data_IF_338208385863
#
_entry.id   IF_338208385863
#
_cell.length_a   1.000
_cell.length_b   1.000
_cell.length_c   1.000
_cell.angle_alpha   90.00
_cell.angle_beta   90.00
_cell.angle_gamma   90.00
#
_symmetry.space_group_name_H-M   'P 1'
#
loop_
_entity.id
_entity.type
_entity.pdbx_description
1 polymer ?
#
# COMPACT_ATOMS: atom_id res chain seq x y z
N UNK A 1 12.42 -13.68 -41.67
CA UNK A 1 12.54 -12.64 -41.70
C UNK A 1 14.23 -12.99 -40.88
N UNK A 2 15.02 -12.13 -41.49
CA UNK A 2 16.82 -12.01 -41.26
C UNK A 2 16.99 -11.37 -41.11
N UNK A 3 18.57 -10.86 -40.95
CA UNK A 3 19.11 -9.35 -40.99
C UNK A 3 19.22 -8.88 -41.99
N UNK A 4 19.63 -9.28 -43.16
CA UNK A 4 19.95 -8.98 -44.48
C UNK A 4 18.64 -8.44 -44.85
N UNK A 5 17.55 -8.87 -44.61
CA UNK A 5 16.25 -8.11 -45.33
C UNK A 5 15.81 -7.05 -44.68
N UNK A 6 16.07 -7.15 -43.02
CA UNK A 6 15.62 -6.52 -41.89
C UNK A 6 16.88 -5.01 -42.40
N UNK A 7 18.00 -5.03 -42.95
CA UNK A 7 18.91 -4.07 -43.36
C UNK A 7 18.67 -3.37 -45.15
N UNK A 8 18.00 -4.74 -45.58
CA UNK A 8 17.67 -4.00 -46.78
C UNK A 8 16.30 -2.88 -46.30
N UNK A 9 15.45 -3.15 -45.90
CA UNK A 9 14.37 -2.56 -45.40
C UNK A 9 14.65 -1.20 -44.91
N UNK A 10 15.91 -1.08 -43.72
CA UNK A 10 16.26 -0.33 -43.37
C UNK A 10 17.08 0.78 -44.53
N UNK A 11 17.78 0.25 -45.20
CA UNK A 11 18.53 1.19 -46.54
C UNK A 11 17.28 1.88 -47.54
N UNK A 12 16.19 0.99 -47.53
CA UNK A 12 15.08 1.71 -48.09
C UNK A 12 14.40 2.36 -47.82
N UNK A 13 14.12 3.02 -46.20
CA UNK A 13 12.97 3.65 -45.35
C UNK A 13 12.05 2.61 -45.28
N UNK A 14 12.31 1.91 -45.15
CA UNK A 14 10.53 1.21 -45.37
C UNK A 14 10.21 1.01 -43.97
N UNK A 15 11.12 1.43 -43.10
CA UNK A 15 10.20 1.17 -41.41
C UNK A 15 9.68 2.60 -41.18
N UNK A 16 8.58 2.94 -40.66
CA UNK A 16 7.83 4.70 -40.53
C UNK A 16 7.68 4.77 -39.10
N UNK A 17 8.32 3.26 -38.30
CA UNK A 17 8.43 3.63 -36.81
C UNK A 17 9.50 2.62 -36.28
N UNK A 18 10.24 3.14 -35.01
CA UNK A 18 11.22 1.64 -34.23
C UNK A 18 10.32 0.92 -34.02
N UNK A 19 9.19 0.74 -33.86
CA UNK A 19 8.08 -0.18 -33.10
C UNK A 19 8.02 -1.55 -34.43
N UNK A 20 7.99 -0.94 -35.52
CA UNK A 20 7.97 -1.80 -36.89
C UNK A 20 9.52 -2.74 -37.10
N UNK A 21 10.57 -1.85 -37.18
CA UNK A 21 11.97 -2.66 -36.95
C UNK A 21 12.06 -3.55 -35.99
N UNK A 22 11.87 -3.44 -34.71
CA UNK A 22 11.53 -4.17 -33.44
C UNK A 22 11.10 -5.03 -33.50
N UNK A 23 9.81 -5.39 -34.13
CA UNK A 23 8.76 -6.04 -34.26
C UNK A 23 9.65 -7.17 -35.55
N UNK A 24 10.29 -6.64 -36.86
CA UNK A 24 11.00 -7.43 -37.72
C UNK A 24 12.36 -8.38 -37.04
N UNK A 25 12.89 -7.63 -35.73
CA UNK A 25 14.34 -8.31 -35.43
C UNK A 25 13.74 -9.31 -34.14
N UNK A 26 12.41 -9.35 -33.80
CA UNK A 26 11.79 -10.34 -32.59
C UNK A 26 11.59 -11.15 -33.44
N UNK A 27 10.62 -11.29 -34.65
CA UNK A 27 10.49 -12.31 -35.35
C UNK A 27 11.61 -12.85 -35.78
N UNK A 28 12.85 -12.67 -35.76
CA UNK A 28 13.85 -13.51 -36.26
C UNK A 28 14.66 -14.27 -35.00
N UNK A 29 14.13 -14.11 -33.76
CA UNK A 29 14.19 -14.95 -32.27
C UNK A 29 13.26 -15.90 -32.06
N UNK A 30 12.21 -15.23 -32.46
CA UNK A 30 10.84 -16.27 -32.43
C UNK A 30 11.17 -17.56 -33.61
N UNK A 31 11.52 -17.08 -34.36
CA UNK A 31 11.57 -18.56 -35.50
C UNK A 31 12.90 -18.56 -35.24
N UNK A 32 13.78 -18.20 -34.89
CA UNK A 32 14.73 -18.85 -34.44
C UNK A 32 14.62 -20.27 -33.03
N UNK A 33 13.87 -19.59 -32.25
CA UNK A 33 13.11 -21.05 -30.84
C UNK A 33 12.23 -21.92 -31.28
N UNK A 34 12.07 -21.23 -33.01
CA UNK A 34 10.32 -22.51 -32.99
C UNK A 34 10.90 -23.17 -33.87
N UNK A 35 12.32 -23.40 -34.76
CA UNK A 35 12.43 -24.12 -35.82
C UNK A 35 13.99 -25.13 -34.86
N UNK A 36 14.98 -24.51 -34.07
CA UNK A 36 15.38 -24.81 -33.56
C UNK A 36 15.60 -26.04 -32.37
N UNK A 37 16.29 -27.02 -31.82
CA UNK A 37 15.91 -27.66 -30.74
C UNK A 37 16.80 -26.96 -28.84
N UNK A 38 16.08 -27.14 -28.17
CA UNK A 38 16.16 -26.00 -27.07
C UNK A 38 17.88 -26.07 -26.76
N UNK A 39 18.67 -26.91 -27.01
CA UNK A 39 19.78 -27.41 -26.71
C UNK A 39 20.90 -27.02 -27.91
N UNK A 40 20.11 -26.79 -29.14
CA UNK A 40 20.86 -26.51 -30.51
C UNK A 40 21.81 -25.41 -30.47
N UNK A 41 23.13 -25.43 -30.55
CA UNK A 41 23.88 -24.36 -30.68
C UNK A 41 23.35 -22.92 -31.45
N UNK A 42 22.31 -23.37 -32.12
CA UNK A 42 21.67 -22.17 -33.21
C UNK A 42 20.43 -21.30 -32.14
N UNK A 43 20.16 -22.25 -31.46
CA UNK A 43 18.75 -21.89 -30.26
C UNK A 43 19.41 -20.62 -28.90
N UNK A 44 20.83 -21.66 -28.24
CA UNK A 44 21.64 -20.85 -27.59
C UNK A 44 21.97 -19.38 -28.04
N UNK A 45 22.49 -19.34 -29.24
CA UNK A 45 22.85 -18.50 -30.04
C UNK A 45 22.23 -16.98 -30.17
N UNK A 46 20.75 -17.65 -30.55
CA UNK A 46 19.48 -16.82 -30.39
C UNK A 46 19.28 -16.28 -29.42
N UNK A 47 19.25 -17.02 -28.35
CA UNK A 47 19.58 -16.08 -26.82
C UNK A 47 20.28 -15.20 -26.19
N UNK A 48 21.81 -15.62 -26.94
CA UNK A 48 22.68 -14.88 -26.91
C UNK A 48 22.42 -13.57 -27.45
N UNK A 49 21.97 -13.59 -28.75
CA UNK A 49 22.03 -12.23 -29.48
C UNK A 49 20.48 -11.49 -29.05
N UNK A 50 19.57 -12.12 -28.58
CA UNK A 50 18.40 -11.67 -28.33
C UNK A 50 18.29 -10.37 -26.84
N UNK A 51 18.96 -10.94 -26.18
CA UNK A 51 20.17 -10.12 -24.84
C UNK A 51 21.01 -9.18 -25.05
N UNK A 52 21.69 -9.12 -26.20
CA UNK A 52 22.32 -8.10 -26.92
C UNK A 52 21.53 -7.27 -27.30
N UNK A 53 20.55 -7.33 -28.05
CA UNK A 53 19.93 -6.63 -28.45
C UNK A 53 18.63 -6.11 -28.11
N UNK A 54 18.72 -6.52 -26.27
CA UNK A 54 17.66 -5.97 -25.38
C UNK A 54 18.36 -5.25 -24.59
N UNK A 55 20.13 -4.95 -24.47
CA UNK A 55 20.99 -4.09 -24.08
C UNK A 55 20.89 -2.70 -24.57
N UNK A 56 21.19 -2.90 -25.67
CA UNK A 56 21.12 -2.09 -26.86
C UNK A 56 19.95 -1.37 -27.46
N UNK A 57 18.72 -1.90 -27.15
CA UNK A 57 17.67 -1.66 -27.60
C UNK A 57 17.10 -0.17 -26.36
N UNK A 58 17.23 -0.83 -25.09
CA UNK A 58 16.62 -0.19 -23.90
C UNK A 58 18.00 0.95 -23.67
N UNK A 59 19.16 1.09 -24.04
CA UNK A 59 19.68 2.17 -23.85
C UNK A 59 19.62 3.49 -24.77
N UNK A 60 18.82 3.13 -26.15
CA UNK A 60 18.89 3.88 -26.90
C UNK A 60 17.33 4.40 -26.82
N UNK A 61 16.48 3.92 -26.09
CA UNK A 61 15.05 4.22 -26.23
C UNK A 61 15.09 5.10 -24.83
N UNK A 62 15.79 5.06 -23.95
CA UNK A 62 16.30 5.62 -22.78
C UNK A 62 16.41 6.94 -23.33
N UNK A 63 17.08 7.23 -24.38
CA UNK A 63 18.08 8.45 -24.93
C UNK A 63 17.16 9.14 -25.68
N UNK A 64 16.36 8.59 -26.82
CA UNK A 64 15.09 8.93 -27.66
C UNK A 64 14.39 9.33 -26.79
N UNK A 65 13.60 8.99 -25.66
CA UNK A 65 12.51 9.60 -25.20
C UNK A 65 13.24 10.43 -23.97
N UNK A 66 14.27 10.49 -23.27
CA UNK A 66 14.83 11.76 -22.86
C UNK A 66 14.96 13.05 -23.95
N UNK A 67 15.22 12.78 -25.29
CA UNK A 67 15.16 14.00 -26.10
C UNK A 67 14.06 14.15 -26.17
N UNK A 68 13.04 13.67 -26.80
CA UNK A 68 11.71 13.55 -26.95
C UNK A 68 10.82 14.23 -25.56
N UNK A 69 11.19 14.11 -24.81
CA UNK A 69 10.69 14.96 -23.09
C UNK A 69 11.49 16.22 -23.22
N UNK A 70 12.51 16.40 -23.54
CA UNK A 70 12.77 17.66 -23.38
C UNK A 70 11.91 18.80 -24.64
N UNK A 71 11.81 17.90 -25.98
CA UNK A 71 11.00 19.07 -26.65
C UNK A 71 9.79 19.03 -26.79
N UNK A 72 8.72 18.58 -25.81
CA UNK A 72 7.63 18.19 -25.39
C UNK A 72 7.72 19.26 -24.63
N UNK A 73 8.39 19.56 -23.41
CA UNK A 73 8.26 20.18 -22.18
C UNK A 73 8.19 22.00 -22.97
N UNK A 74 8.20 21.86 -24.34
CA UNK A 74 8.24 23.68 -24.72
C UNK A 74 6.69 23.98 -25.70
N UNK A 75 6.15 23.01 -25.96
CA UNK A 75 5.16 22.91 -26.91
C UNK A 75 3.90 22.66 -25.80
N UNK A 76 3.30 23.55 -24.99
CA UNK A 76 1.95 23.61 -24.72
C UNK A 76 1.02 22.55 -24.29
N UNK A 77 0.26 22.82 -23.07
CA UNK A 77 -0.81 22.46 -22.69
C UNK A 77 -1.97 22.14 -23.69
N UNK A 78 -2.70 20.63 -23.09
CA UNK A 78 -4.04 19.98 -23.90
C UNK A 78 -3.74 18.93 -24.99
N UNK A 79 -4.24 17.60 -24.24
CA UNK A 79 -4.79 16.64 -24.41
C UNK A 79 -3.93 15.22 -24.58
N UNK A 80 -4.83 14.09 -23.65
CA UNK A 80 -4.31 12.64 -24.08
C UNK A 80 -3.16 12.02 -23.65
N UNK A 81 -3.37 11.72 -22.91
CA UNK A 81 -2.39 10.43 -21.63
C UNK A 81 -2.62 9.14 -22.05
N UNK A 82 -3.71 8.17 -22.97
CA UNK A 82 -4.53 7.38 -22.82
C UNK A 82 -3.74 6.45 -23.37
N UNK A 83 -3.08 6.59 -24.78
CA UNK A 83 -2.66 5.40 -25.67
C UNK A 83 -1.20 4.69 -24.57
N UNK A 84 -0.70 5.41 -23.90
CA UNK A 84 0.55 4.33 -23.28
C UNK A 84 0.09 3.60 -21.86
N UNK A 85 -0.95 3.94 -21.17
CA UNK A 85 -1.25 3.01 -20.11
C UNK A 85 -2.03 2.23 -20.37
N UNK A 86 -3.03 2.14 -22.21
CA UNK A 86 -3.63 0.66 -22.31
C UNK A 86 -2.57 0.09 -23.30
N UNK A 87 -1.59 0.30 -23.71
CA UNK A 87 -0.41 -0.43 -24.30
C UNK A 87 0.77 -1.05 -23.23
N UNK A 88 0.47 -0.89 -22.00
CA UNK A 88 1.23 -1.57 -20.64
C UNK A 88 0.35 -2.21 -20.55
N UNK A 89 -0.91 -1.96 -20.07
CA UNK A 89 -2.07 -3.18 -19.44
C UNK A 89 -2.37 -3.84 -20.38
N UNK A 90 -2.33 -3.67 -21.97
CA UNK A 90 -2.32 -5.08 -22.80
C UNK A 90 -1.26 -6.30 -22.72
N UNK A 91 0.13 -5.49 -22.40
CA UNK A 91 1.40 -6.33 -22.53
C UNK A 91 1.36 -6.92 -20.98
N UNK A 92 0.70 -6.43 -19.82
CA UNK A 92 0.54 -7.08 -18.40
C UNK A 92 0.04 -8.22 -18.28
N UNK A 93 -1.60 -7.92 -19.20
CA UNK A 93 -2.60 -9.14 -19.51
C UNK A 93 -1.78 -10.55 -20.18
N UNK A 94 -1.26 -9.97 -21.41
CA UNK A 94 -0.69 -10.83 -22.24
C UNK A 94 0.72 -11.80 -21.24
N UNK A 95 0.98 -11.04 -21.00
CA UNK A 95 2.28 -11.98 -19.79
C UNK A 95 1.49 -12.78 -18.40
N UNK A 96 0.76 -11.84 -18.03
CA UNK A 96 -0.60 -13.27 -16.94
C UNK A 96 -1.43 -14.12 -17.75
N UNK A 97 -1.72 -14.03 -19.35
CA UNK A 97 -2.05 -14.75 -19.61
C UNK A 97 -0.93 -16.03 -20.35
N UNK A 98 -0.07 -15.77 -20.91
CA UNK A 98 1.26 -16.61 -21.28
C UNK A 98 1.66 -17.33 -19.69
N UNK A 99 1.59 -16.92 -18.29
CA UNK A 99 1.88 -17.22 -17.32
C UNK A 99 0.53 -17.64 -16.62
N UNK A 100 0.23 -18.32 -17.14
CA UNK A 100 -1.50 -18.85 -16.48
C UNK A 100 -1.61 -20.03 -15.21
N UNK A 101 -0.69 -20.68 -16.26
CA UNK A 101 -0.32 -22.16 -15.44
C UNK A 101 0.92 -22.07 -14.39
N UNK A 102 1.70 -20.94 -14.57
CA UNK A 102 2.57 -20.50 -13.58
C UNK A 102 2.80 -20.51 -11.89
N UNK A 103 2.70 -21.20 -10.91
CA UNK A 103 2.54 -21.24 -9.73
C UNK A 103 2.51 -19.83 -9.16
N UNK A 104 3.72 -19.34 -9.70
CA UNK A 104 4.09 -18.25 -8.80
C UNK A 104 3.15 -16.76 -9.14
N UNK A 105 2.76 -16.83 -10.69
CA UNK A 105 1.94 -16.13 -11.44
C UNK A 105 0.56 -16.36 -10.72
N UNK A 106 0.47 -17.33 -10.45
CA UNK A 106 -1.28 -17.60 -9.25
C UNK A 106 -1.50 -16.96 -8.29
N UNK A 107 -0.13 -17.15 -7.50
CA UNK A 107 -0.28 -16.66 -6.34
C UNK A 107 0.20 -15.28 -5.92
N UNK A 108 0.57 -14.68 -6.82
CA UNK A 108 0.92 -13.23 -6.55
C UNK A 108 -0.54 -12.64 -7.10
N UNK A 109 -1.47 -13.28 -8.34
CA UNK A 109 -2.84 -12.46 -8.68
C UNK A 109 -3.23 -13.36 -7.68
N UNK A 110 -3.45 -13.92 -6.80
CA UNK A 110 -4.32 -14.49 -5.80
C UNK A 110 -3.88 -13.35 -4.40
N UNK A 111 -3.14 -12.88 -4.09
CA UNK A 111 -2.59 -11.95 -3.29
C UNK A 111 -3.05 -10.61 -3.68
N UNK A 112 -3.12 -10.64 -5.17
CA UNK A 112 -3.65 -8.91 -5.44
C UNK A 112 -4.77 -9.07 -5.38
N UNK A 113 -5.59 -10.12 -5.56
CA UNK A 113 -7.13 -9.92 -5.09
C UNK A 113 -7.58 -10.13 -3.83
N UNK A 114 -6.76 -10.75 -3.17
CA UNK A 114 -7.08 -10.19 -1.61
C UNK A 114 -6.61 -8.60 -0.99
N UNK A 115 -5.79 -8.09 -1.74
CA UNK A 115 -5.45 -6.50 -1.12
C UNK A 115 -7.07 -5.77 -2.22
N UNK A 116 -7.38 -6.30 -3.48
CA UNK A 116 -8.25 -5.79 -4.17
C UNK A 116 -9.27 -5.53 -2.85
N UNK A 117 -9.73 -6.91 -2.47
CA UNK A 117 -11.17 -7.35 -1.48
C UNK A 117 -10.66 -6.48 -0.24
N UNK A 118 -9.44 -6.24 0.13
CA UNK A 118 -9.42 -5.82 1.08
C UNK A 118 -9.87 -4.29 1.26
N UNK A 119 -9.63 -3.74 0.15
CA UNK A 119 -10.06 -2.49 -0.25
C UNK A 119 -11.41 -2.04 -0.35
N UNK A 120 -11.63 -3.13 -1.40
CA UNK A 120 -13.57 -2.27 -1.37
C UNK A 120 -14.19 -3.05 -0.25
N UNK A 121 -14.26 -3.85 0.36
CA UNK A 121 -15.07 -4.05 1.74
C UNK A 121 -14.98 -2.55 2.59
N UNK A 122 -13.65 -2.19 2.79
CA UNK A 122 -13.01 -1.30 3.69
C UNK A 122 -13.89 0.22 3.43
N UNK A 123 -13.89 0.57 2.39
CA UNK A 123 -14.46 1.97 1.47
C UNK A 123 -16.13 1.76 1.23
N UNK A 124 -16.60 0.82 1.67
CA UNK A 124 -18.14 0.40 1.73
C UNK A 124 -18.58 0.39 2.98
N UNK A 125 -17.49 0.46 4.06
CA UNK A 125 -17.51 0.75 5.22
C UNK A 125 -17.67 -0.87 6.28
N UNK A 126 -17.58 -1.94 5.33
CA UNK A 126 -17.39 -3.60 6.16
C UNK A 126 -15.95 -3.83 6.22
N UNK A 127 -15.86 -3.54 7.90
CA UNK A 127 -13.72 -4.02 8.00
C UNK A 127 -13.94 -5.22 8.09
N UNK A 128 -15.03 -6.13 8.36
CA UNK A 128 -14.83 -7.61 8.70
C UNK A 128 -13.83 -8.40 7.68
N UNK A 129 -14.47 -8.65 6.40
CA UNK A 129 -13.16 -9.04 5.20
C UNK A 129 -11.88 -8.50 5.69
N UNK A 130 -11.28 -7.26 5.83
CA UNK A 130 -9.95 -6.54 6.05
C UNK A 130 -9.00 -6.78 6.97
N UNK A 131 -10.18 -7.27 8.16
CA UNK A 131 -9.65 -7.82 9.52
C UNK A 131 -9.15 -9.49 9.65
N UNK A 132 -10.09 -10.33 8.94
CA UNK A 132 -9.65 -12.02 8.32
C UNK A 132 -8.43 -11.82 7.60
N UNK A 133 -8.64 -10.98 6.69
CA UNK A 133 -7.11 -11.21 5.60
C UNK A 133 -5.50 -10.12 6.47
N UNK A 134 -6.15 -9.45 7.45
CA UNK A 134 -4.88 -8.82 8.51
C UNK A 134 -4.61 -9.66 9.50
N UNK A 135 -5.34 -10.75 10.10
CA UNK A 135 -5.01 -12.15 10.62
C UNK A 135 -4.24 -12.75 10.01
N UNK A 136 -4.74 -13.31 9.23
CA UNK A 136 -4.10 -13.99 7.75
C UNK A 136 -2.47 -13.77 7.72
N UNK A 137 -2.19 -11.97 7.45
CA UNK A 137 -0.94 -11.58 7.31
C UNK A 137 -0.15 -11.96 8.96
N UNK A 138 -0.35 -11.95 9.86
CA UNK A 138 -0.43 -11.74 11.13
C UNK A 138 0.18 -12.87 11.50
N UNK A 139 -0.47 -14.06 11.07
CA UNK A 139 -0.49 -15.58 11.28
C UNK A 139 0.66 -16.01 10.83
N UNK A 140 1.41 -15.20 9.55
CA UNK A 140 2.66 -16.24 8.93
C UNK A 140 3.71 -15.48 9.68
N UNK A 141 3.72 -14.48 10.67
CA UNK A 141 4.76 -13.86 10.96
C UNK A 141 5.71 -15.12 12.27
N UNK A 142 6.88 -14.84 12.15
CA UNK A 142 7.56 -15.78 13.06
C UNK A 142 7.23 -14.97 14.61
N UNK A 143 6.74 -16.53 15.40
CA UNK A 143 7.00 -16.51 16.85
C UNK A 143 8.03 -15.39 17.24
N UNK A 144 8.85 -15.20 16.66
CA UNK A 144 10.17 -14.32 17.52
C UNK A 144 9.60 -13.33 17.34
N UNK A 145 9.09 -12.95 16.54
CA UNK A 145 8.69 -10.95 16.47
C UNK A 145 8.09 -10.82 17.20
N UNK A 146 6.99 -11.77 18.03
CA UNK A 146 5.98 -11.62 19.00
C UNK A 146 6.49 -10.36 19.85
N UNK A 147 8.03 -10.74 20.53
CA UNK A 147 8.26 -10.04 21.36
C UNK A 147 8.87 -8.44 21.02
N UNK A 148 8.98 -8.35 19.30
CA UNK A 148 9.45 -7.01 19.38
C UNK A 148 8.47 -6.33 18.58
N UNK A 149 6.70 -6.93 18.31
CA UNK A 149 5.66 -6.29 17.51
C UNK A 149 5.27 -4.91 18.13
N UNK A 150 4.63 -4.44 16.97
CA UNK A 150 4.22 -2.84 17.80
C UNK A 150 3.64 -2.13 16.45
N UNK A 151 2.91 -0.87 16.90
CA UNK A 151 2.22 -0.46 16.24
C UNK A 151 2.95 0.22 14.79
N UNK A 152 4.86 0.38 14.45
CA UNK A 152 4.93 0.56 12.93
C UNK A 152 4.91 -0.66 12.45
N UNK A 153 5.04 -2.14 13.17
CA UNK A 153 5.02 -3.30 12.64
C UNK A 153 3.48 -3.85 11.99
N UNK A 154 2.47 -3.14 12.77
CA UNK A 154 1.27 -3.32 12.19
C UNK A 154 0.41 -2.18 11.27
N UNK A 155 0.84 -0.91 11.46
CA UNK A 155 1.37 0.20 10.11
C UNK A 155 1.40 -0.48 8.52
N UNK A 156 3.18 -0.81 9.28
CA UNK A 156 3.66 -0.95 7.58
C UNK A 156 2.71 -2.76 7.09
N UNK A 157 2.57 -3.47 8.47
CA UNK A 157 1.09 -4.85 6.98
C UNK A 157 0.12 -4.39 6.56
N UNK A 158 -0.61 -3.31 7.26
CA UNK A 158 -1.69 -2.74 6.55
C UNK A 158 -1.50 -2.09 5.53
N UNK A 159 -0.63 -1.34 5.58
CA UNK A 159 0.00 -0.27 4.39
C UNK A 159 0.09 -1.69 3.21
N UNK A 160 0.56 -2.93 2.95
CA UNK A 160 0.92 -3.75 2.24
C UNK A 160 -0.61 -3.97 1.71
N UNK A 161 -1.28 -4.34 2.62
CA UNK A 161 -2.93 -4.64 2.31
C UNK A 161 -3.94 -3.24 1.53
N UNK A 162 -3.18 -2.75 1.26
CA UNK A 162 -3.95 -1.27 0.58
C UNK A 162 -3.54 -0.51 -0.43
N UNK A 163 -3.79 -0.62 -1.59
CA UNK A 163 -3.15 -0.36 -2.61
C UNK A 163 -2.66 1.41 -2.47
N UNK A 164 -1.29 1.76 -2.95
CA UNK A 164 -0.73 2.83 -3.13
C UNK A 164 -1.24 4.15 -3.61
N UNK A 165 -2.16 3.74 -4.53
CA UNK A 165 -2.56 4.85 -4.96
C UNK A 165 -3.88 5.75 -3.95
N UNK A 166 -4.90 4.49 -3.00
CA UNK A 166 -6.02 4.86 -2.33
C UNK A 166 -5.29 4.94 -1.01
N UNK A 167 -3.94 4.78 -0.66
CA UNK A 167 -3.55 5.03 0.92
C UNK A 167 -2.89 6.29 1.45
N UNK A 168 -2.70 6.86 2.60
CA UNK A 168 -2.20 8.18 2.98
C UNK A 168 -1.59 7.58 4.49
N UNK A 169 -0.54 6.97 4.79
CA UNK A 169 0.22 6.98 5.92
C UNK A 169 0.31 8.23 6.22
N UNK A 170 0.57 8.12 7.72
CA UNK A 170 0.53 9.54 8.73
C UNK A 170 0.12 10.81 8.18
N UNK A 171 -1.37 10.79 7.59
CA UNK A 171 -1.83 11.77 7.05
C UNK A 171 -1.82 13.39 8.34
N UNK A 172 -1.12 14.28 7.80
CA UNK A 172 -0.96 15.30 8.95
C UNK A 172 -1.93 16.54 8.92
N UNK A 173 -2.13 16.74 10.24
CA UNK A 173 -3.02 17.48 10.64
C UNK A 173 -2.85 18.72 11.06
N UNK A 174 -3.27 19.73 11.41
CA UNK A 174 -3.12 20.67 12.50
C UNK A 174 -4.73 20.60 13.05
N UNK A 175 -4.19 20.02 14.41
CA UNK A 175 -5.69 19.67 15.04
C UNK A 175 -5.82 21.16 16.04
N UNK A 176 -5.57 21.90 16.33
CA UNK A 176 -5.24 23.04 17.10
C UNK A 176 -4.18 24.41 17.06
N UNK A 177 -4.86 25.08 16.14
CA UNK A 177 -3.99 26.13 15.17
C UNK A 177 -3.29 27.06 16.65
N UNK A 178 -4.34 27.14 17.68
CA UNK A 178 -3.60 28.31 18.76
C UNK A 178 -2.98 27.19 19.73
N UNK A 179 -2.89 25.83 19.76
CA UNK A 179 -1.46 25.45 20.59
C UNK A 179 -0.33 25.80 20.63
N UNK A 180 0.90 25.40 21.69
CA UNK A 180 1.94 25.70 21.07
C UNK A 180 2.31 24.35 20.40
N UNK A 181 3.46 23.97 19.88
CA UNK A 181 4.18 23.12 19.13
C UNK A 181 4.50 22.04 20.64
N UNK A 182 4.03 20.95 20.14
CA UNK A 182 4.46 19.99 21.24
C UNK A 182 3.19 19.79 21.96
N UNK A 183 2.25 20.68 22.10
CA UNK A 183 0.94 20.53 23.15
C UNK A 183 0.03 20.14 22.47
N UNK A 184 -0.13 19.35 21.85
CA UNK A 184 -1.64 19.00 20.25
C UNK A 184 -1.87 19.71 19.77
N UNK A 185 -1.27 20.76 19.34
CA UNK A 185 -1.20 21.42 18.05
C UNK A 185 -1.17 21.15 16.82
N UNK A 186 -0.91 19.70 16.82
CA UNK A 186 -0.34 18.62 15.12
C UNK A 186 -0.85 17.67 15.72
N UNK A 187 -1.09 16.74 14.39
CA UNK A 187 -2.07 15.42 14.60
C UNK A 187 -1.62 14.48 13.60
N UNK A 188 -1.33 12.80 13.73
CA UNK A 188 -0.89 12.07 12.33
C UNK A 188 -2.02 10.94 12.45
N UNK A 189 -3.04 11.09 11.34
CA UNK A 189 -3.87 9.62 11.54
C UNK A 189 -3.30 8.67 10.38
N UNK A 190 -2.92 7.88 10.96
CA UNK A 190 -2.11 6.83 10.92
C UNK A 190 -2.00 6.05 9.78
N UNK A 191 -3.41 6.02 9.13
CA UNK A 191 -3.83 5.54 7.57
C UNK A 191 -5.24 6.67 7.17
N UNK A 192 -4.89 7.21 6.43
CA UNK A 192 -6.37 7.43 5.74
C UNK A 192 -6.53 7.11 4.28
N UNK A 193 -7.30 6.21 3.88
CA UNK A 193 -7.50 5.51 2.71
C UNK A 193 -8.76 6.63 1.77
N UNK A 194 -8.08 6.61 0.73
CA UNK A 194 -9.20 7.32 -0.27
C UNK A 194 -10.01 6.84 -0.76
N UNK A 195 -11.38 7.26 -1.63
CA UNK A 195 -12.09 6.61 -2.11
C UNK A 195 -12.12 6.58 -4.11
N UNK A 196 -12.15 5.73 -4.65
CA UNK A 196 -12.35 5.77 -5.76
C UNK A 196 -14.01 6.19 -5.99
N UNK A 197 -14.01 6.33 -7.77
CA UNK A 197 -15.34 6.42 -8.51
C UNK A 197 -16.31 5.01 -7.92
N UNK A 198 -17.53 5.82 -7.32
CA UNK A 198 -18.47 4.64 -6.94
C UNK A 198 -18.19 4.25 -5.38
N UNK A 199 -17.23 4.73 -5.10
CA UNK A 199 -17.02 4.17 -3.19
C UNK A 199 -17.35 5.10 -2.51
N UNK A 200 -18.05 4.68 -1.21
CA UNK A 200 -18.91 5.43 0.15
C UNK A 200 -18.23 5.97 0.37
N UNK A 201 -17.34 5.52 1.13
CA UNK A 201 -16.88 6.19 2.28
C UNK A 201 -14.89 6.72 2.33
N UNK A 202 -14.71 7.65 2.78
CA UNK A 202 -13.01 8.11 2.72
C UNK A 202 -12.88 7.60 4.15
N UNK A 203 -12.01 6.28 4.49
CA UNK A 203 -12.05 5.72 5.61
C UNK A 203 -10.49 6.63 6.67
N UNK A 204 -10.72 6.67 7.81
CA UNK A 204 -9.57 6.54 8.56
C UNK A 204 -9.49 5.39 9.55
N UNK A 205 -7.98 5.27 9.89
CA UNK A 205 -7.89 3.74 10.59
C UNK A 205 -6.40 4.78 11.29
N UNK A 206 -7.37 4.02 12.97
CA UNK A 206 -6.11 4.50 13.83
C UNK A 206 -5.53 3.31 14.24
N UNK A 207 -4.56 3.01 14.77
CA UNK A 207 -4.16 1.37 14.50
C UNK A 207 -3.62 1.48 16.31
N UNK A 208 -3.63 0.51 16.97
CA UNK A 208 -3.16 0.35 18.20
C UNK A 208 -2.66 -0.69 18.23
N UNK A 209 -1.49 -1.19 19.18
CA UNK A 209 -0.64 -2.80 19.21
C UNK A 209 -0.18 -2.76 20.58
N UNK A 210 -1.06 -3.67 21.57
CA UNK A 210 -1.00 -4.61 22.73
C UNK A 210 0.41 -5.35 22.71
N UNK A 211 1.63 -4.95 22.72
CA UNK A 211 3.10 -6.06 22.95
C UNK A 211 2.50 -7.13 23.60
N UNK A 212 2.89 -8.20 23.77
CA UNK A 212 2.16 -9.05 25.02
C UNK A 212 3.34 -9.52 25.80
N UNK A 213 4.57 -9.01 25.60
CA UNK A 213 5.24 -8.57 26.93
C UNK A 213 5.22 -7.87 27.71
N UNK A 214 4.22 -7.09 27.32
CA UNK A 214 3.44 -5.41 28.11
C UNK A 214 2.08 -6.24 28.97
N UNK A 215 1.39 -7.09 28.93
CA UNK A 215 0.54 -8.01 29.50
C UNK A 215 1.15 -8.71 30.83
N UNK A 216 2.70 -8.82 30.86
CA UNK A 216 3.08 -10.10 31.60
C UNK A 216 3.48 -9.36 32.95
N UNK A 217 2.66 -9.81 33.97
CA UNK A 217 2.81 -9.40 35.33
C UNK A 217 4.56 -9.03 35.93
N UNK A 218 5.50 -9.91 35.40
CA UNK A 218 7.13 -9.92 36.00
C UNK A 218 8.13 -9.90 35.29
N UNK A 219 7.74 -8.54 34.30
CA UNK A 219 9.15 -8.26 33.14
C UNK A 219 10.27 -8.13 33.44
N UNK A 220 10.54 -8.88 34.59
CA UNK A 220 11.65 -9.40 35.19
C UNK A 220 12.66 -10.93 34.45
N UNK A 221 11.31 -12.07 34.42
CA UNK A 221 11.61 -12.93 33.89
C UNK A 221 11.75 -12.50 32.32
N UNK A 222 12.66 -13.49 31.49
CA UNK A 222 12.81 -13.45 30.31
C UNK A 222 11.77 -14.08 29.83
N UNK A 223 10.54 -14.12 28.91
CA UNK A 223 10.07 -14.85 28.14
C UNK A 223 10.58 -15.21 27.16
N UNK A 224 10.79 -16.15 26.62
CA UNK A 224 10.93 -17.04 25.30
C UNK A 224 9.67 -16.37 24.53
N UNK A 225 10.15 -17.02 23.16
CA UNK A 225 9.32 -17.09 21.95
C UNK A 225 7.61 -18.42 22.46
N UNK A 226 8.53 -19.02 22.93
CA UNK A 226 7.02 -20.20 23.57
C UNK A 226 6.19 -19.96 24.42
N UNK A 227 6.86 -19.12 25.39
CA UNK A 227 5.69 -18.98 26.37
C UNK A 227 5.06 -17.72 25.91
N UNK A 228 5.51 -16.32 24.74
CA UNK A 228 4.82 -15.71 24.09
C UNK A 228 3.37 -16.08 22.86
N UNK A 229 3.93 -17.06 22.37
CA UNK A 229 3.44 -17.72 21.53
C UNK A 229 1.47 -18.56 22.61
N UNK A 230 2.32 -19.55 23.36
CA UNK A 230 0.83 -19.69 24.36
C UNK A 230 0.34 -18.82 25.32
N UNK A 231 0.76 -17.73 25.49
CA UNK A 231 -0.46 -16.41 25.57
C UNK A 231 -0.88 -15.96 24.44
N UNK A 232 -0.44 -15.76 23.44
CA UNK A 232 -0.96 -15.48 22.30
C UNK A 232 -2.38 -16.53 22.01
N UNK A 233 -2.12 -17.50 22.04
CA UNK A 233 -2.97 -18.90 21.51
C UNK A 233 -4.25 -18.71 23.13
N UNK A 234 -3.95 -18.58 24.38
CA UNK A 234 -4.68 -18.07 25.29
C UNK A 234 -6.01 -16.66 25.17
N UNK A 235 -4.90 -15.73 24.55
CA UNK A 235 -5.67 -14.59 24.77
C UNK A 235 -6.96 -14.75 23.46
N UNK A 236 -6.39 -15.61 22.14
CA UNK A 236 -7.61 -15.60 21.19
C UNK A 236 -8.70 -15.91 21.63
N UNK A 237 -8.97 -17.14 22.53
CA UNK A 237 -10.14 -17.42 23.26
C UNK A 237 -11.11 -16.72 24.33
N UNK A 238 -10.22 -15.79 24.76
CA UNK A 238 -10.40 -14.85 25.77
C UNK A 238 -11.63 -14.15 25.24
N UNK A 239 -12.49 -13.75 26.28
CA UNK A 239 -13.91 -12.57 26.08
C UNK A 239 -13.74 -11.07 26.04
N UNK A 240 -13.86 -10.36 25.16
CA UNK A 240 -13.76 -9.29 24.93
C UNK A 240 -14.00 -8.36 26.09
N UNK A 241 -14.80 -9.06 27.15
CA UNK A 241 -15.17 -7.77 28.43
C UNK A 241 -13.66 -8.33 29.52
N UNK A 242 -12.96 -9.59 29.33
CA UNK A 242 -12.15 -9.32 30.10
C UNK A 242 -10.71 -9.14 29.52
N UNK A 243 -10.70 -9.70 28.42
CA UNK A 243 -9.61 -8.83 27.90
C UNK A 243 -9.74 -7.33 27.47
N UNK A 244 -9.87 -6.49 27.43
CA UNK A 244 -9.92 -4.90 27.69
C UNK A 244 -9.50 -4.92 29.13
N UNK A 245 -9.97 -5.62 30.37
CA UNK A 245 -9.89 -5.27 31.54
C UNK A 245 -8.60 -5.75 31.93
N UNK A 246 -7.68 -6.50 30.87
CA UNK A 246 -6.02 -6.72 31.60
C UNK A 246 -5.45 -5.55 31.77
N UNK A 247 -4.57 -5.39 32.69
CA UNK A 247 -3.58 -4.64 32.48
C UNK A 247 -2.69 -4.91 31.72
N UNK A 248 -2.19 -3.53 31.21
CA UNK A 248 -1.46 -3.66 30.08
C UNK A 248 0.30 -2.22 30.54
N UNK A 249 1.18 -2.87 30.56
CA UNK A 249 2.72 -2.26 30.82
C UNK A 249 3.22 -1.44 29.61
N UNK A 250 3.69 -0.74 29.27
CA UNK A 250 4.47 -0.06 28.90
C UNK A 250 5.83 1.08 28.88
N UNK A 251 6.97 0.73 28.16
CA UNK A 251 7.93 1.72 28.60
C UNK A 251 7.41 3.12 27.91
N UNK A 252 7.38 4.56 28.34
CA UNK A 252 7.17 6.10 27.74
C UNK A 252 8.56 6.20 27.67
N UNK A 253 9.17 6.38 26.01
CA UNK A 253 10.49 6.76 26.11
C UNK A 253 10.50 8.52 26.47
N UNK A 254 9.19 9.26 25.97
CA UNK A 254 8.69 10.83 26.69
C UNK A 254 9.59 10.64 27.70
N UNK A 255 8.61 10.25 28.82
CA UNK A 255 8.16 10.48 30.57
C UNK A 255 9.67 9.41 30.96
N UNK A 256 10.18 8.72 30.34
CA UNK A 256 11.28 7.66 30.60
C UNK A 256 10.59 6.94 31.60
N UNK A 257 9.72 6.21 31.90
CA UNK A 257 9.00 5.37 32.81
C UNK A 257 8.48 4.40 32.64
N UNK A 258 7.88 3.19 33.30
CA UNK A 258 6.86 2.03 33.13
C UNK A 258 5.68 3.07 33.35
N UNK A 259 5.03 2.83 32.11
CA UNK A 259 3.25 3.37 32.73
C UNK A 259 2.26 1.89 32.80
N UNK A 260 1.32 2.05 33.66
CA UNK A 260 0.54 1.07 34.04
C UNK A 260 -1.03 1.78 33.39
N UNK A 261 -1.78 0.76 32.22
CA UNK A 261 -3.22 1.12 31.84
C UNK A 261 -3.36 -0.15 31.73
N UNK A 262 -4.86 -0.38 30.96
CA UNK A 262 -5.61 -1.28 30.39
C UNK A 262 -5.63 -1.44 29.11
N UNK A 263 -5.99 -2.67 28.32
CA UNK A 263 -6.40 -2.96 27.21
C UNK A 263 -7.72 -1.99 26.74
N UNK A 264 -8.73 -2.02 27.55
CA UNK A 264 -9.52 -1.45 27.33
C UNK A 264 -9.37 0.33 27.35
N UNK A 265 -8.97 0.85 28.08
CA UNK A 265 -8.32 2.54 28.25
C UNK A 265 -6.84 2.43 26.70
N UNK A 266 -6.50 1.61 26.27
CA UNK A 266 -5.76 1.92 25.16
C UNK A 266 -6.77 2.05 23.75
N UNK A 267 -7.59 1.12 23.98
CA UNK A 267 -9.00 0.77 23.10
C UNK A 267 -9.77 2.70 22.84
N UNK A 268 -10.34 2.96 24.30
CA UNK A 268 -10.85 4.28 24.32
C UNK A 268 -10.68 5.08 23.85
N UNK A 269 -8.94 5.27 24.16
CA UNK A 269 -7.89 6.64 23.54
C UNK A 269 -7.97 6.72 22.45
N UNK A 270 -7.74 5.34 21.29
CA UNK A 270 -7.56 5.39 19.93
C UNK A 270 -8.92 5.78 19.67
N UNK A 271 -10.10 5.61 19.93
CA UNK A 271 -11.76 5.68 19.80
C UNK A 271 -11.46 7.27 19.70
N UNK A 272 -11.20 8.10 21.00
CA UNK A 272 -11.36 9.30 21.18
C UNK A 272 -10.37 9.90 20.07
N UNK A 273 -8.93 9.66 19.90
CA UNK A 273 -7.68 10.28 19.20
C UNK A 273 -8.73 10.30 17.96
N UNK A 274 -9.00 9.25 17.22
CA UNK A 274 -9.62 9.11 15.93
C UNK A 274 -10.92 10.17 15.54
N UNK A 275 -11.76 9.87 16.57
CA UNK A 275 -13.21 10.48 16.31
C UNK A 275 -12.80 12.56 16.35
N UNK A 276 -11.30 12.78 16.70
CA UNK A 276 -10.54 14.51 17.01
C UNK A 276 -10.40 14.52 15.75
N UNK A 277 -9.47 13.07 15.09
CA UNK A 277 -8.95 13.49 13.71
C UNK A 277 -9.84 13.68 12.49
N UNK A 278 -10.93 12.89 12.70
CA UNK A 278 -12.04 12.46 11.77
C UNK A 278 -12.85 14.08 12.03
N UNK A 279 -12.80 14.92 13.06
CA UNK A 279 -13.35 15.99 13.20
C UNK A 279 -12.33 17.34 12.20
N UNK A 280 -11.51 16.78 12.26
CA UNK A 280 -9.90 17.71 11.88
C UNK A 280 -10.35 17.75 10.32
N UNK A 281 -9.89 16.28 9.77
CA UNK A 281 -10.69 16.06 8.30
C UNK A 281 -11.24 16.40 7.65
N UNK A 282 -12.42 16.87 7.93
CA UNK A 282 -13.76 17.45 7.50
C UNK A 282 -13.76 19.01 7.26
N UNK A 283 -12.67 19.24 7.86
CA UNK A 283 -12.58 20.70 7.63
C UNK A 283 -11.81 21.41 6.73
N UNK A 284 -11.24 20.34 6.05
CA UNK A 284 -10.59 20.19 4.56
C UNK A 284 -9.06 21.10 5.02
N UNK A 285 -8.73 21.49 3.96
CA UNK A 285 -7.42 22.21 3.72
C UNK A 285 -7.18 23.31 4.63
N UNK A 286 -5.90 23.28 5.49
CA UNK A 286 -5.46 24.61 5.91
C UNK A 286 -4.25 25.64 5.31
N UNK A 287 -4.28 26.81 5.30
CA UNK A 287 -3.13 27.51 4.59
C UNK A 287 -2.11 27.59 5.36
N UNK A 288 -2.15 27.45 6.29
CA UNK A 288 -0.70 27.77 7.45
C UNK A 288 -1.35 26.97 8.67
N UNK A 289 -0.63 27.49 10.02
CA UNK A 289 -0.75 26.95 11.10
C UNK A 289 -1.86 27.20 12.02
N UNK A 290 -2.20 28.43 11.61
CA UNK A 290 -3.47 28.75 12.51
C UNK A 290 -4.55 28.63 12.32
N UNK A 291 -5.14 27.84 11.55
CA UNK A 291 -6.37 27.06 11.43
C UNK A 291 -6.69 25.64 11.84
N UNK A 292 -7.68 24.97 11.74
CA UNK A 292 -7.58 23.15 12.31
C UNK A 292 -8.21 22.88 10.79
N UNK A 293 -7.37 21.55 10.80
CA UNK A 293 -7.50 21.08 9.18
C UNK A 293 -6.49 20.00 8.53
N UNK A 294 -6.38 19.64 7.22
CA UNK A 294 -5.27 18.98 6.89
C UNK A 294 -4.39 19.98 6.21
N UNK A 295 -2.81 19.20 6.84
CA UNK A 295 -1.43 20.29 6.30
C UNK A 295 -0.73 19.36 5.82
N UNK A 296 -1.29 18.70 4.80
CA UNK A 296 -0.22 17.55 3.64
C UNK A 296 -0.26 17.99 2.42
N UNK A 297 0.83 17.88 2.01
CA UNK A 297 0.81 18.49 0.55
C UNK A 297 0.67 17.53 -0.42
N UNK A 298 0.55 16.25 -0.05
CA UNK A 298 0.70 14.72 -0.77
C UNK A 298 -1.34 14.78 -1.07
N UNK A 299 -1.68 15.42 -0.67
CA UNK A 299 -3.20 15.78 -0.67
C UNK A 299 -4.33 16.76 -1.51
N UNK A 300 -4.54 16.44 -2.37
CA UNK A 300 -5.32 17.91 -3.21
C UNK A 300 -6.77 17.36 -2.72
N UNK A 301 -6.98 19.09 -2.30
CA UNK A 301 -8.42 18.44 -1.94
C UNK A 301 -8.75 19.69 -2.08
N UNK A 302 -10.19 19.46 -2.87
CA UNK A 302 -11.11 20.15 -3.24
C UNK A 302 -12.75 19.97 -2.81
N UNK A 303 -13.10 20.99 -2.52
CA UNK A 303 -14.68 21.55 -2.41
C UNK A 303 -15.54 20.60 -3.49
N UNK A 304 -16.44 19.65 -2.36
CA UNK A 304 -17.08 19.02 -3.47
C UNK A 304 -18.73 18.85 -3.07
N UNK A 305 -19.76 18.36 -3.27
CA UNK A 305 -20.94 17.71 -2.52
C UNK A 305 -20.55 17.20 -1.44
N UNK A 306 -21.45 16.76 -0.52
CA UNK A 306 -21.22 16.02 1.22
C UNK A 306 -20.80 14.75 0.72
N UNK A 307 -19.59 14.31 1.31
CA UNK A 307 -18.79 13.19 1.18
C UNK A 307 -18.91 12.70 2.81
N UNK A 308 -19.33 11.31 2.75
CA UNK A 308 -18.81 10.51 4.40
C UNK A 308 -17.49 10.28 4.37
N UNK A 309 -16.55 10.14 5.65
CA UNK A 309 -16.16 9.81 6.53
C UNK A 309 -16.41 8.65 7.63
N UNK A 310 -15.44 7.67 7.15
CA UNK A 310 -15.75 6.27 8.46
C UNK A 310 -14.53 6.26 8.55
N UNK A 311 -14.28 5.78 10.32
CA UNK A 311 -13.44 5.59 11.32
C UNK A 311 -13.28 4.41 11.61
N UNK A 312 -12.20 3.47 12.07
CA UNK A 312 -12.29 2.69 12.69
C UNK A 312 -10.61 2.56 13.23
N UNK A 313 -11.14 1.88 14.88
CA UNK A 313 -9.82 2.09 15.52
C UNK A 313 -9.65 0.05 15.57
N UNK A 314 -8.31 -0.04 15.26
CA UNK A 314 -7.85 -1.54 14.86
C UNK A 314 -7.27 -1.52 15.67
N UNK A 315 -7.38 -2.57 16.90
CA UNK A 315 -6.49 -2.93 18.20
C UNK A 315 -5.61 -4.12 17.83
N UNK A 316 -4.46 -4.78 17.86
CA UNK A 316 -3.89 -6.12 17.34
C UNK A 316 -3.33 -6.24 18.62
N UNK A 317 -4.14 -7.62 19.20
CA UNK A 317 -3.04 -7.77 20.30
C UNK A 317 -2.15 -9.52 20.29
N UNK A 318 -0.43 -9.48 20.27
CA UNK A 318 0.07 -10.49 19.82
C UNK A 318 -0.46 -10.59 18.40
N UNK A 319 -0.90 -11.60 17.73
CA UNK A 319 -0.78 -11.94 16.34
C UNK A 319 -2.20 -12.65 16.21
N UNK A 320 -2.90 -13.00 17.37
CA UNK A 320 -3.88 -14.14 17.02
C UNK A 320 -5.30 -13.17 16.86
N UNK A 321 -4.97 -12.10 18.41
CA UNK A 321 -6.61 -11.37 18.70
C UNK A 321 -6.28 -9.56 18.21
N UNK A 322 -7.61 -9.62 17.20
CA UNK A 322 -7.90 -8.24 16.67
C UNK A 322 -8.90 -7.93 16.82
N UNK A 323 -9.06 -6.67 17.76
CA UNK A 323 -10.48 -5.92 18.36
C UNK A 323 -10.51 -4.98 17.21
N UNK A 324 -11.87 -4.29 17.34
CA UNK A 324 -12.26 -2.73 16.21
C UNK A 324 -13.69 -2.35 16.49
N UNK A 325 -13.34 -1.07 16.55
CA UNK A 325 -14.45 -0.64 16.93
C UNK A 325 -14.90 0.59 15.97
N UNK A 326 -16.14 0.97 15.64
CA UNK A 326 -16.08 1.73 14.48
C UNK A 326 -16.32 3.21 15.48
N UNK A 327 -16.31 4.09 14.94
CA UNK A 327 -16.49 5.99 15.52
C UNK A 327 -17.64 6.52 14.53
N UNK A 328 -18.27 7.48 14.99
CA UNK A 328 -19.56 7.93 14.38
C UNK A 328 -19.10 8.48 12.67
N UNK A 329 -19.97 8.58 12.02
CA UNK A 329 -19.89 8.80 10.42
C UNK A 329 -19.37 10.37 10.51
N UNK A 330 -18.77 10.95 9.50
CA UNK A 330 -18.12 12.83 9.90
C UNK A 330 -18.71 12.94 8.48
N UNK A 331 -19.28 14.07 8.16
CA UNK A 331 -19.28 14.94 6.55
C UNK A 331 -18.74 15.78 6.42
N UNK A 332 -18.10 15.59 5.11
CA UNK A 332 -17.03 16.79 4.57
C UNK A 332 -17.37 17.25 3.52
N UNK A 333 -17.72 18.40 2.96
CA UNK A 333 -17.56 19.30 1.63
C UNK A 333 -16.60 19.20 0.77
N UNK A 334 -15.33 18.23 0.59
CA UNK A 334 -14.50 18.22 0.62
C UNK A 334 -14.60 16.84 -0.33
N UNK A 335 -13.66 16.91 -1.56
CA UNK A 335 -13.00 15.12 -2.19
C UNK A 335 -11.55 15.57 -1.90
N UNK A 336 -10.89 14.12 -1.27
CA UNK A 336 -9.29 14.00 -1.30
C UNK A 336 -8.89 13.64 -2.30
N UNK A 337 -7.76 13.37 -3.05
CA UNK A 337 -7.13 12.82 -4.20
C UNK A 337 -5.87 12.57 -3.26
N UNK A 338 -4.98 11.89 -3.86
CA UNK A 338 -3.30 11.87 -4.27
C UNK A 338 -2.90 12.87 -5.48
N UNK A 339 -2.03 14.05 -5.18
CA UNK A 339 -0.95 14.77 -5.83
C UNK A 339 -0.08 13.87 -7.43
#
# INVERSE_FOLDING_TARGET
>A
MDLFTINSKLENNQYTSLKEFEKDIRLIFCNCYTYNDIKSKEYCSGKILESIFNEKWNEKIILYDRQTRELKRVRDTDTDDTDDTDRFWKKQCQILEQNKNNLIYRQVINDALLIASAYESIVVGNIIPFIEILKTFLLTRSRMSLSLANESMLQAIIESLLPLKYRIPELSLVMDGKKLKGSGRFGYSDIFVLKGIGDIYYISLELKYISLVGLIKNQKAKYGANELENLDKILEKESEEDLLKRPYTYWSKEHKRTNQTTIGEVLNSGISQLESYMNTISKGRVVDYSGSGIFDERVKIVKSNPNKLKGFVILVIGFRRILWKPVDEVISNYTYNII
#
